data_IF_401944882239
#
_entry.id   IF_401944882239
#
_cell.length_a   1.000
_cell.length_b   1.000
_cell.length_c   1.000
_cell.angle_alpha   90.00
_cell.angle_beta   90.00
_cell.angle_gamma   90.00
#
_symmetry.space_group_name_H-M   'P 1'
#
loop_
_entity.id
_entity.type
_entity.pdbx_description
1 polymer ?
#
# COMPACT_ATOMS: atom_id res chain seq x y z
N UNK A 1 -8.81 20.94 -5.21
CA UNK A 1 -9.54 22.56 -5.01
C UNK A 1 -9.59 23.50 -6.25
N UNK A 2 -8.29 23.29 -7.07
CA UNK A 2 -8.33 23.56 -8.40
C UNK A 2 -8.93 23.16 -9.06
N UNK A 3 -9.10 22.40 -9.60
CA UNK A 3 -10.06 21.20 -10.69
C UNK A 3 -11.43 21.43 -10.20
N UNK A 4 -12.15 21.24 -8.65
CA UNK A 4 -13.68 21.79 -8.84
C UNK A 4 -13.84 23.23 -8.59
N UNK A 5 -12.76 24.16 -8.84
CA UNK A 5 -12.99 25.64 -9.28
C UNK A 5 -12.78 25.65 -10.85
N UNK A 6 -12.23 24.83 -11.52
CA UNK A 6 -12.39 25.38 -12.60
C UNK A 6 -13.51 24.56 -13.17
N UNK A 7 -13.96 23.55 -12.62
CA UNK A 7 -15.18 22.93 -13.35
C UNK A 7 -16.72 23.40 -12.66
N UNK A 8 -16.42 24.80 -11.55
CA UNK A 8 -17.75 25.48 -11.67
C UNK A 8 -17.51 26.94 -12.30
N UNK A 9 -15.92 26.76 -12.86
CA UNK A 9 -16.40 28.38 -13.65
C UNK A 9 -16.48 27.75 -14.88
N UNK A 10 -16.33 26.58 -15.12
CA UNK A 10 -16.40 25.80 -17.05
C UNK A 10 -18.50 26.04 -16.52
N UNK A 11 -19.01 25.39 -15.86
CA UNK A 11 -20.82 25.56 -15.66
C UNK A 11 -20.92 27.15 -15.43
N UNK A 12 -20.68 28.26 -15.26
CA UNK A 12 -20.98 29.31 -14.93
C UNK A 12 -20.40 29.80 -16.69
N UNK A 13 -19.35 30.05 -16.90
CA UNK A 13 -19.67 30.51 -18.47
C UNK A 13 -20.38 29.47 -19.57
N UNK A 14 -20.82 28.50 -19.10
CA UNK A 14 -21.18 27.69 -20.13
C UNK A 14 -22.69 27.83 -20.08
N UNK A 15 -23.43 28.05 -19.07
CA UNK A 15 -24.85 28.42 -18.81
C UNK A 15 -25.11 30.03 -18.76
N UNK A 16 -24.48 30.95 -19.03
CA UNK A 16 -24.21 32.15 -19.31
C UNK A 16 -24.17 32.45 -20.58
N UNK A 17 -23.50 31.83 -20.92
CA UNK A 17 -23.21 32.16 -22.54
C UNK A 17 -23.95 31.49 -23.44
N UNK A 18 -24.56 29.98 -23.39
CA UNK A 18 -25.23 29.44 -24.20
C UNK A 18 -26.38 28.78 -23.90
N UNK A 19 -26.90 29.22 -22.30
CA UNK A 19 -28.22 29.33 -22.10
C UNK A 19 -28.91 27.98 -21.79
N UNK A 20 -28.39 27.24 -22.08
CA UNK A 20 -28.19 25.51 -21.50
C UNK A 20 -27.67 25.41 -20.26
N UNK A 21 -28.37 25.20 -18.96
CA UNK A 21 -27.89 25.17 -18.03
C UNK A 21 -27.69 23.46 -17.79
N UNK A 22 -28.80 22.29 -18.47
CA UNK A 22 -28.20 21.35 -17.75
C UNK A 22 -26.73 20.58 -18.80
N UNK A 23 -26.71 21.05 -20.16
CA UNK A 23 -25.54 21.40 -20.64
C UNK A 23 -24.43 21.68 -19.94
N UNK A 24 -24.34 23.08 -19.63
CA UNK A 24 -23.47 23.20 -18.55
C UNK A 24 -22.96 22.19 -17.45
N UNK A 25 -24.00 21.78 -16.78
CA UNK A 25 -23.69 20.90 -15.29
C UNK A 25 -23.23 19.60 -15.84
N UNK A 26 -23.58 19.18 -17.06
CA UNK A 26 -23.12 17.83 -17.57
C UNK A 26 -21.34 18.03 -18.18
N UNK A 27 -21.16 19.40 -19.04
CA UNK A 27 -20.05 19.37 -19.20
C UNK A 27 -18.56 20.00 -17.80
N UNK A 28 -19.63 20.55 -17.00
CA UNK A 28 -18.81 20.72 -15.52
C UNK A 28 -18.37 19.31 -14.92
N UNK A 29 -19.16 18.21 -14.64
CA UNK A 29 -19.23 17.07 -14.49
C UNK A 29 -17.89 16.34 -15.24
N UNK A 30 -18.17 16.16 -16.55
CA UNK A 30 -17.31 15.56 -17.56
C UNK A 30 -15.72 16.20 -17.22
N UNK A 31 -15.71 17.40 -16.98
CA UNK A 31 -14.26 18.29 -16.81
C UNK A 31 -14.00 17.70 -15.24
N UNK A 32 -14.70 17.15 -14.58
CA UNK A 32 -14.33 17.39 -13.14
C UNK A 32 -13.88 15.83 -13.15
N UNK A 33 -14.82 14.95 -13.84
CA UNK A 33 -14.13 13.61 -13.62
C UNK A 33 -12.75 12.89 -14.34
N UNK A 34 -12.88 13.87 -15.34
CA UNK A 34 -11.51 13.74 -16.31
C UNK A 34 -9.98 14.46 -15.78
N UNK A 35 -9.95 14.98 -14.34
CA UNK A 35 -9.29 15.31 -13.48
C UNK A 35 -9.08 14.43 -12.41
N UNK A 36 -9.80 13.52 -12.14
CA UNK A 36 -9.84 12.79 -11.29
C UNK A 36 -8.36 11.52 -11.49
N UNK A 37 -7.05 11.59 -10.99
CA UNK A 37 -6.35 10.64 -10.90
C UNK A 37 -6.63 9.12 -10.81
N UNK A 38 -7.46 8.74 -10.94
CA UNK A 38 -8.17 7.10 -10.83
C UNK A 38 -6.84 5.69 -11.41
N UNK A 39 -6.00 6.17 -12.01
CA UNK A 39 -5.08 5.41 -12.84
C UNK A 39 -4.19 5.34 -11.17
N UNK A 40 -3.79 6.13 -10.46
CA UNK A 40 -2.59 6.09 -9.36
C UNK A 40 -2.67 5.06 -8.34
N UNK A 41 -3.92 4.70 -8.08
CA UNK A 41 -4.69 3.68 -6.73
C UNK A 41 -4.67 2.27 -7.71
N UNK A 42 -5.34 2.29 -8.99
CA UNK A 42 -4.99 1.25 -9.62
C UNK A 42 -3.63 0.66 -9.86
N UNK A 43 -2.62 1.69 -10.20
CA UNK A 43 -1.40 1.05 -10.28
C UNK A 43 -0.57 0.45 -8.94
N UNK A 44 -0.81 1.13 -7.90
CA UNK A 44 -0.54 1.01 -6.54
C UNK A 44 -0.75 0.01 -6.08
N UNK A 45 -2.16 -0.84 -6.22
CA UNK A 45 -2.90 -2.02 -6.04
C UNK A 45 -1.77 -2.95 -6.56
N UNK A 46 -1.47 -3.08 -8.21
CA UNK A 46 -0.85 -3.81 -8.78
C UNK A 46 0.50 -3.97 -8.54
N UNK A 47 1.10 -3.10 -8.13
CA UNK A 47 2.56 -2.99 -7.91
C UNK A 47 2.57 -3.41 -6.26
N UNK A 48 1.54 -3.27 -5.43
CA UNK A 48 1.67 -4.01 -4.06
C UNK A 48 0.98 -5.86 -4.38
N UNK A 49 0.34 -6.15 -5.25
CA UNK A 49 -0.43 -7.44 -5.54
C UNK A 49 0.94 -7.92 -6.14
N UNK A 50 1.89 -7.49 -7.01
CA UNK A 50 3.16 -7.97 -7.50
C UNK A 50 4.32 -8.23 -6.41
N UNK A 51 4.49 -7.31 -5.51
CA UNK A 51 5.18 -7.26 -4.19
C UNK A 51 4.58 -8.85 -3.52
N UNK A 52 3.67 -8.82 -3.16
CA UNK A 52 3.09 -9.74 -2.28
C UNK A 52 3.53 -11.56 -2.66
N UNK A 53 3.34 -11.60 -4.08
CA UNK A 53 3.91 -12.37 -4.96
C UNK A 53 5.04 -13.01 -5.10
N UNK A 54 6.09 -11.56 -4.79
CA UNK A 54 7.51 -11.79 -5.47
C UNK A 54 7.67 -12.71 -4.03
N UNK A 55 7.59 -12.53 -2.62
CA UNK A 55 7.42 -11.95 -1.16
C UNK A 55 7.29 -13.68 -1.14
N UNK A 56 5.70 -14.31 -1.59
CA UNK A 56 5.40 -15.63 -0.84
C UNK A 56 6.39 -16.27 -2.01
N UNK A 57 6.98 -16.21 -3.11
CA UNK A 57 8.15 -17.42 -3.52
C UNK A 57 9.10 -17.68 -2.82
N UNK A 58 9.12 -16.60 -1.78
CA UNK A 58 10.30 -16.86 -0.48
C UNK A 58 9.23 -17.42 0.60
N UNK A 59 8.31 -17.96 0.16
CA UNK A 59 7.63 -18.63 1.57
C UNK A 59 7.41 -17.74 2.53
N UNK A 60 7.32 -16.31 2.35
CA UNK A 60 6.04 -15.68 3.70
C UNK A 60 4.88 -15.35 3.26
N UNK A 61 4.43 -15.58 3.85
CA UNK A 61 2.93 -14.93 3.55
C UNK A 61 2.29 -13.71 3.77
N UNK A 62 2.27 -13.01 2.70
CA UNK A 62 1.73 -11.60 3.13
C UNK A 62 0.18 -11.35 2.93
N UNK A 63 -0.28 -11.10 4.26
CA UNK A 63 -1.96 -11.24 4.69
C UNK A 63 -2.34 -9.49 4.08
N UNK A 64 -1.68 -8.25 4.44
CA UNK A 64 -1.99 -7.05 4.36
C UNK A 64 -0.48 -6.60 3.08
N UNK A 65 -1.12 -5.94 1.90
CA UNK A 65 -0.44 -5.24 0.93
C UNK A 65 0.35 -4.24 1.80
N UNK A 66 -0.21 -3.17 2.70
CA UNK A 66 0.68 -2.23 3.25
C UNK A 66 1.70 -2.93 3.97
N UNK A 67 1.89 -3.90 4.42
CA UNK A 67 3.05 -4.78 5.60
C UNK A 67 4.19 -4.65 4.79
N UNK A 68 3.91 -4.92 3.51
CA UNK A 68 5.42 -4.91 2.41
C UNK A 68 5.80 -3.54 2.73
N UNK A 69 5.18 -2.33 2.82
CA UNK A 69 5.64 -0.92 2.87
C UNK A 69 6.25 -0.83 4.24
N UNK A 70 5.58 -1.51 5.40
CA UNK A 70 6.25 -1.22 6.43
C UNK A 70 7.05 -1.75 6.77
N UNK A 71 7.04 -3.28 6.39
CA UNK A 71 8.72 -4.21 5.90
C UNK A 71 9.85 -3.32 5.61
N UNK A 72 9.38 -2.22 4.38
CA UNK A 72 10.51 -1.97 3.74
C UNK A 72 11.64 -0.67 3.91
N UNK A 73 10.62 -0.06 5.25
CA UNK A 73 10.82 1.57 6.10
C UNK A 73 10.93 1.29 7.33
N UNK A 74 11.13 -0.47 7.41
CA UNK A 74 11.41 -0.54 8.76
C UNK A 74 13.09 -0.35 8.92
N UNK A 75 13.48 0.24 10.18
CA UNK A 75 14.83 -0.08 10.58
C UNK A 75 15.54 -0.48 12.09
N UNK A 76 14.03 -0.44 12.26
CA UNK A 76 14.37 -1.31 13.92
C UNK A 76 13.47 -2.74 13.80
N UNK A 77 14.34 -4.00 14.35
CA UNK A 77 13.45 -5.40 14.08
C UNK A 77 13.33 -5.68 15.18
N UNK A 78 12.20 -5.75 16.07
CA UNK A 78 11.67 -6.65 17.04
C UNK A 78 11.46 -7.57 16.84
N UNK A 79 11.95 -8.41 17.70
CA UNK A 79 12.19 -10.24 17.48
C UNK A 79 12.15 -10.56 18.90
N UNK A 80 10.94 -11.64 18.88
CA UNK A 80 11.08 -12.71 20.24
C UNK A 80 12.11 -13.68 20.01
N UNK A 81 12.18 -14.27 21.50
CA UNK A 81 13.09 -15.06 21.41
C UNK A 81 12.64 -16.83 21.59
N UNK A 82 11.75 -17.16 21.91
CA UNK A 82 11.09 -18.56 22.19
C UNK A 82 9.94 -18.47 20.96
N UNK A 83 10.58 -19.65 20.01
CA UNK A 83 10.02 -19.94 18.83
C UNK A 83 9.84 -18.89 17.82
N UNK A 84 10.85 -18.05 17.61
CA UNK A 84 11.22 -17.30 16.49
C UNK A 84 12.50 -17.30 16.69
N UNK A 85 13.15 -16.73 17.43
CA UNK A 85 15.24 -16.82 17.66
C UNK A 85 15.03 -18.73 17.71
N UNK A 86 14.47 -19.24 18.89
CA UNK A 86 15.22 -20.70 19.38
C UNK A 86 13.88 -21.46 18.53
N UNK A 87 14.45 -23.11 18.54
CA UNK A 87 13.13 -23.57 17.70
C UNK A 87 11.94 -24.30 19.23
N UNK A 88 12.25 -23.15 20.99
CA UNK A 88 11.24 -23.44 21.58
C UNK A 88 11.66 -24.95 21.93
N UNK A 89 13.07 -25.42 21.64
CA UNK A 89 13.24 -26.91 22.17
C UNK A 89 14.34 -26.70 23.27
N UNK A 90 14.21 -27.03 24.38
CA UNK A 90 15.63 -27.35 25.52
C UNK A 90 16.34 -28.82 24.94
N UNK A 91 17.28 -28.19 24.65
CA UNK A 91 18.63 -29.27 23.90
C UNK A 91 20.35 -28.93 24.64
N UNK A 92 20.46 -30.10 24.83
CA UNK A 92 21.95 -30.45 25.92
C UNK A 92 23.15 -29.49 25.29
N UNK A 93 23.48 -28.13 25.10
CA UNK A 93 24.66 -27.93 24.32
C UNK A 93 26.20 -28.04 24.62
N UNK A 94 26.25 -28.69 26.37
CA UNK A 94 27.60 -28.99 26.42
C UNK A 94 27.70 -29.81 27.75
N UNK A 95 28.27 -31.05 27.75
CA UNK A 95 28.39 -31.68 28.90
C UNK A 95 30.14 -31.34 28.93
N UNK A 96 29.95 -31.78 30.18
CA UNK A 96 31.79 -31.24 30.89
C UNK A 96 31.42 -33.17 31.51
N UNK A 97 32.64 -34.02 31.26
CA UNK A 97 32.91 -34.77 32.38
C UNK A 97 34.05 -34.50 33.36
N UNK A 98 34.56 -34.74 34.53
CA UNK A 98 36.07 -34.87 35.51
C UNK A 98 36.92 -34.86 34.51
N UNK A 99 37.43 -35.78 33.43
CA UNK A 99 38.42 -35.58 32.48
C UNK A 99 37.80 -34.29 31.40
N UNK A 100 37.59 -33.61 31.18
CA UNK A 100 37.43 -32.30 29.92
C UNK A 100 35.91 -31.93 29.65
N UNK A 101 35.90 -31.25 28.56
CA UNK A 101 34.84 -31.07 27.95
C UNK A 101 34.55 -32.41 27.09
N UNK A 102 33.26 -33.28 26.69
CA UNK A 102 32.97 -33.89 25.95
C UNK A 102 32.64 -33.13 24.68
#
# INVERSE_FOLDING_TARGET
>A
LVGGAVSVLAVMLYGVLRGGWLDAVLAGIALGMSMLPEEFPMVLTIFMAMGAWRISQARVLTRRAAAIETLGSATVLCTDKTGTLTENRMTITELRTPHGKL
#
